data_IF_024869539711
#
_entry.id   IF_024869539711
#
_cell.length_a   1.000
_cell.length_b   1.000
_cell.length_c   1.000
_cell.angle_alpha   90.00
_cell.angle_beta   90.00
_cell.angle_gamma   90.00
#
_symmetry.space_group_name_H-M   'P 1'
#
loop_
_entity.id
_entity.type
_entity.pdbx_description
1 polymer ?
#
# COMPACT_ATOMS: atom_id res chain seq x y z
N UNK A 1 -10.81 1.75 11.30
CA UNK A 1 -10.43 1.47 12.70
C UNK A 1 -9.83 2.72 13.44
N UNK A 2 -10.34 2.68 14.80
CA UNK A 2 -9.97 3.15 16.02
C UNK A 2 -8.90 3.25 16.29
N UNK A 3 -8.38 2.29 16.82
CA UNK A 3 -7.16 2.13 17.05
C UNK A 3 -5.93 2.88 16.31
N UNK A 4 -5.86 3.14 14.96
CA UNK A 4 -4.97 3.90 14.10
C UNK A 4 -5.50 5.24 14.46
N UNK A 5 -6.43 5.79 14.02
CA UNK A 5 -7.63 7.22 14.50
C UNK A 5 -6.61 7.83 15.49
N UNK A 6 -6.63 6.90 16.85
CA UNK A 6 -6.31 7.34 17.97
C UNK A 6 -4.58 7.51 18.01
N UNK A 7 -3.92 6.54 17.42
CA UNK A 7 -2.08 6.86 17.52
C UNK A 7 -2.20 7.77 16.45
N UNK A 8 -2.92 7.81 15.37
CA UNK A 8 -2.49 9.38 14.37
C UNK A 8 -2.48 10.69 15.18
N UNK A 9 -3.05 10.38 15.88
CA UNK A 9 -3.84 11.79 17.16
C UNK A 9 -2.57 12.05 17.96
N UNK A 10 -2.54 10.85 18.50
CA UNK A 10 -1.34 10.95 19.26
C UNK A 10 0.55 11.49 19.03
N UNK A 11 0.56 11.10 17.60
CA UNK A 11 1.87 11.24 17.29
C UNK A 11 2.23 11.98 15.71
N UNK A 12 1.07 11.66 15.06
CA UNK A 12 1.13 12.66 13.98
C UNK A 12 1.16 14.02 13.70
N UNK A 13 2.21 14.47 13.10
CA UNK A 13 2.56 15.72 12.82
C UNK A 13 2.30 16.21 11.36
N UNK A 14 1.42 17.44 11.27
CA UNK A 14 1.08 17.65 9.89
C UNK A 14 2.04 18.78 9.62
N UNK A 15 3.18 18.38 8.76
CA UNK A 15 4.09 19.61 8.05
C UNK A 15 3.47 20.36 6.68
N UNK A 16 2.20 20.04 6.31
CA UNK A 16 1.89 21.01 5.38
C UNK A 16 0.21 20.46 4.88
N UNK A 17 -0.86 20.80 4.69
CA UNK A 17 -1.99 20.41 4.25
C UNK A 17 -2.01 19.32 3.43
N UNK A 18 -0.69 19.29 2.88
CA UNK A 18 -0.70 17.76 2.12
C UNK A 18 0.34 16.33 2.64
N UNK A 19 0.92 17.01 3.57
CA UNK A 19 2.03 15.85 4.32
C UNK A 19 1.70 15.63 5.81
N UNK A 20 1.37 14.44 6.34
CA UNK A 20 1.68 14.15 7.78
C UNK A 20 2.99 13.17 7.82
N UNK A 21 3.02 13.34 8.49
CA UNK A 21 4.59 12.83 9.34
C UNK A 21 4.12 11.64 10.32
N UNK A 22 4.22 10.10 9.98
CA UNK A 22 3.92 9.08 11.02
C UNK A 22 4.83 7.69 11.37
N UNK A 23 6.51 8.80 11.68
CA UNK A 23 7.29 7.87 11.85
C UNK A 23 7.44 7.01 12.95
N UNK A 24 6.71 7.77 14.02
CA UNK A 24 6.66 7.05 15.23
C UNK A 24 5.89 5.30 14.76
N UNK A 25 4.98 5.00 14.11
CA UNK A 25 3.98 4.36 13.87
C UNK A 25 4.37 3.28 12.34
N UNK A 26 4.56 4.15 11.36
CA UNK A 26 4.90 4.03 10.12
C UNK A 26 5.84 3.45 9.19
N UNK A 27 6.27 4.90 8.92
CA UNK A 27 7.47 5.22 7.98
C UNK A 27 8.95 5.23 8.86
N UNK A 28 9.26 5.15 9.69
CA UNK A 28 10.71 4.76 10.18
C UNK A 28 10.52 3.53 11.24
N UNK A 29 9.64 4.16 12.64
CA UNK A 29 9.48 3.16 13.73
C UNK A 29 8.29 2.54 13.10
N UNK A 30 8.29 1.01 13.78
CA UNK A 30 7.33 0.22 13.47
C UNK A 30 6.48 -0.47 14.80
N UNK A 31 5.64 0.16 15.10
CA UNK A 31 4.48 -0.56 16.23
C UNK A 31 4.01 -1.65 16.13
N UNK A 32 4.32 -2.91 16.62
CA UNK A 32 4.38 -4.18 15.94
C UNK A 32 3.03 -4.58 16.60
N UNK A 33 2.16 -4.09 17.39
CA UNK A 33 1.00 -4.45 18.00
C UNK A 33 0.42 -3.81 17.22
N UNK A 34 0.34 -2.40 16.56
CA UNK A 34 -1.17 -2.22 15.37
C UNK A 34 -0.63 -2.30 14.03
N UNK A 35 0.58 -3.22 13.87
CA UNK A 35 0.78 -3.50 13.13
C UNK A 35 0.16 -5.00 12.58
N UNK A 36 0.12 -5.66 13.44
CA UNK A 36 -0.45 -6.81 13.50
C UNK A 36 -1.83 -6.78 13.40
N UNK A 37 -2.61 -5.69 14.34
CA UNK A 37 -3.66 -5.22 14.32
C UNK A 37 -4.78 -4.67 12.98
N UNK A 38 -3.79 -3.59 12.22
CA UNK A 38 -3.78 -3.55 11.08
C UNK A 38 -3.86 -4.84 10.29
N UNK A 39 -2.54 -5.89 9.82
CA UNK A 39 -2.88 -7.07 8.96
C UNK A 39 -4.05 -7.68 9.16
N UNK A 40 -4.89 -8.02 10.80
CA UNK A 40 -5.49 -8.67 11.03
C UNK A 40 -6.62 -7.81 10.50
N UNK A 41 -7.29 -6.53 10.39
CA UNK A 41 -8.10 -6.02 9.82
C UNK A 41 -8.27 -6.39 8.58
N UNK A 42 -7.36 -6.18 7.19
CA UNK A 42 -6.76 -6.79 5.96
C UNK A 42 -7.33 -8.08 6.10
N UNK A 43 -7.01 -8.91 6.89
CA UNK A 43 -7.14 -10.29 6.47
C UNK A 43 -8.82 -10.84 6.95
N UNK A 44 -9.45 -9.82 7.34
CA UNK A 44 -11.02 -10.02 7.90
C UNK A 44 -11.97 -9.57 6.73
N UNK A 45 -11.43 -7.65 6.10
CA UNK A 45 -12.39 -7.54 4.99
C UNK A 45 -11.98 -8.63 3.76
N UNK A 46 -10.87 -9.30 3.56
CA UNK A 46 -10.84 -9.78 2.24
C UNK A 46 -11.04 -10.94 2.41
N UNK A 47 -11.01 -12.09 3.52
CA UNK A 47 -11.23 -13.54 4.01
C UNK A 47 -11.90 -14.36 2.84
N UNK A 48 -12.36 -13.50 2.28
CA UNK A 48 -13.50 -14.84 1.28
C UNK A 48 -13.40 -14.41 0.08
N UNK A 49 -11.95 -13.97 -0.09
CA UNK A 49 -11.86 -13.25 -1.68
C UNK A 49 -10.49 -14.65 -2.04
N UNK A 50 -10.80 -15.46 -1.62
CA UNK A 50 -9.70 -16.49 -2.12
C UNK A 50 -8.84 -15.88 -2.38
N UNK A 51 -7.86 -14.85 -1.94
CA UNK A 51 -6.19 -14.33 -1.74
C UNK A 51 -5.61 -15.91 -1.50
N UNK A 52 -4.29 -15.46 -3.13
CA UNK A 52 -3.25 -16.50 -2.64
C UNK A 52 -1.78 -15.30 -2.44
N UNK A 53 -1.83 -14.63 -2.31
CA UNK A 53 -0.41 -13.72 -2.79
C UNK A 53 -0.97 -11.94 -2.12
N UNK A 54 0.14 -11.90 -1.33
CA UNK A 54 0.46 -10.07 -1.32
C UNK A 54 1.18 -9.25 -1.93
N UNK A 55 0.89 -8.89 -2.50
CA UNK A 55 1.64 -7.38 -2.79
C UNK A 55 1.96 -6.36 -1.86
N UNK A 56 3.31 -5.90 -2.27
CA UNK A 56 3.16 -4.81 -1.44
C UNK A 56 4.03 -3.48 -2.21
N UNK A 57 4.95 -2.56 -1.73
CA UNK A 57 6.10 -1.80 -2.41
C UNK A 57 6.94 -1.23 -1.46
N UNK A 58 8.15 -1.61 -1.16
CA UNK A 58 9.41 -0.70 -0.66
C UNK A 58 9.28 0.46 0.12
N UNK A 59 9.51 0.75 1.39
CA UNK A 59 9.63 -0.11 2.21
C UNK A 59 8.64 -0.08 3.31
N UNK A 60 7.51 1.05 3.70
CA UNK A 60 6.66 1.40 4.40
C UNK A 60 5.69 0.29 4.42
N UNK A 61 5.01 0.24 3.43
CA UNK A 61 3.98 -1.38 3.55
C UNK A 61 4.06 -2.41 3.84
N UNK A 62 5.50 -2.57 3.94
CA UNK A 62 6.35 -4.52 3.91
C UNK A 62 5.72 -5.02 5.49
N UNK A 63 6.02 -4.07 6.65
CA UNK A 63 5.13 -4.71 7.93
C UNK A 63 3.66 -5.09 7.93
N UNK A 64 2.46 -4.31 7.44
CA UNK A 64 1.35 -4.48 7.49
C UNK A 64 1.01 -5.15 6.46
N UNK A 65 2.02 -5.54 4.59
CA UNK A 65 1.45 -6.34 4.30
C UNK A 65 2.16 -7.99 4.93
N UNK A 66 3.56 -8.21 5.09
CA UNK A 66 3.44 -9.60 6.42
C UNK A 66 2.81 -9.67 7.21
N UNK A 67 2.10 -9.05 8.16
CA UNK A 67 1.07 -9.25 9.39
C UNK A 67 -0.16 -9.78 8.55
N UNK A 68 -0.82 -9.24 7.26
CA UNK A 68 -2.11 -9.73 6.67
C UNK A 68 -1.27 -11.18 5.84
N UNK A 69 -0.24 -11.30 5.47
CA UNK A 69 0.06 -12.70 4.68
C UNK A 69 0.00 -13.54 5.83
N UNK A 70 0.77 -13.33 6.77
CA UNK A 70 0.85 -14.32 8.28
C UNK A 70 -0.33 -14.91 8.38
N UNK A 71 -1.34 -13.79 8.54
CA UNK A 71 -2.85 -14.18 9.29
C UNK A 71 -3.88 -15.19 7.87
N UNK A 72 -3.28 -14.29 6.53
CA UNK A 72 -4.32 -15.15 5.80
C UNK A 72 -2.89 -16.28 5.27
N UNK A 73 -2.32 -16.74 5.63
CA UNK A 73 -1.64 -18.09 5.12
C UNK A 73 -1.03 -17.87 4.09
N UNK A 74 -1.01 -17.24 3.23
CA UNK A 74 -0.41 -16.75 1.81
C UNK A 74 1.06 -16.12 1.67
N UNK A 75 2.22 -16.31 0.66
CA UNK A 75 2.84 -15.93 0.16
C UNK A 75 3.34 -14.04 0.08
N UNK A 76 4.42 -13.42 0.69
CA UNK A 76 3.99 -11.63 0.05
C UNK A 76 5.22 -11.58 -0.59
N UNK A 77 5.21 -10.98 -1.56
CA UNK A 77 5.73 -10.30 -2.35
C UNK A 77 5.81 -8.53 -2.57
N UNK A 78 7.41 -8.19 -2.45
CA UNK A 78 7.51 -6.76 -2.27
C UNK A 78 8.54 -5.89 -3.69
N UNK A 79 7.42 -5.21 -4.62
CA UNK A 79 8.43 -4.49 -5.53
C UNK A 79 9.11 -3.62 -4.69
N UNK A 80 10.31 -3.57 -5.82
CA UNK A 80 11.51 -2.77 -5.56
C UNK A 80 11.59 -1.21 -6.55
N UNK A 81 11.98 -0.65 -6.03
CA UNK A 81 11.95 0.89 -6.47
C UNK A 81 13.85 1.37 -7.01
N UNK A 82 15.00 0.39 -7.00
CA UNK A 82 16.09 -0.21 -7.69
C UNK A 82 16.18 -1.56 -8.25
N UNK A 83 17.00 -1.77 -9.24
CA UNK A 83 17.05 -2.89 -9.41
C UNK A 83 18.07 -3.89 -8.56
N UNK A 84 17.76 -5.14 -8.16
CA UNK A 84 18.44 -5.60 -7.19
C UNK A 84 20.09 -6.21 -8.30
N UNK A 85 21.18 -6.49 -7.90
CA UNK A 85 22.31 -6.69 -7.85
C UNK A 85 22.09 -8.02 -8.85
N UNK A 86 21.44 -8.96 -8.80
CA UNK A 86 21.36 -10.05 -9.31
C UNK A 86 19.71 -10.02 -10.55
N UNK A 87 19.70 -8.67 -10.60
CA UNK A 87 18.65 -8.58 -11.83
C UNK A 87 19.33 -8.68 -13.58
N UNK A 88 20.11 -8.96 -13.62
CA UNK A 88 20.97 -9.60 -15.03
C UNK A 88 20.54 -10.75 -15.34
N UNK A 89 20.16 -11.65 -14.86
CA UNK A 89 19.57 -12.72 -15.30
C UNK A 89 18.32 -13.41 -14.73
N UNK A 90 17.29 -12.21 -14.43
CA UNK A 90 16.10 -12.18 -14.27
C UNK A 90 14.85 -11.17 -14.60
N UNK A 91 14.21 -12.02 -15.50
CA UNK A 91 12.99 -11.22 -15.89
C UNK A 91 12.18 -10.24 -14.85
N UNK A 92 11.82 -8.78 -15.30
CA UNK A 92 11.39 -8.44 -14.28
C UNK A 92 10.27 -7.43 -15.40
N UNK A 93 9.06 -7.80 -14.72
CA UNK A 93 7.94 -6.26 -14.57
C UNK A 93 8.31 -5.30 -14.49
N UNK A 94 8.09 -4.23 -14.85
CA UNK A 94 8.76 -2.77 -14.63
C UNK A 94 7.73 -1.60 -14.72
N UNK A 95 6.89 -0.89 -14.34
CA UNK A 95 6.49 0.51 -14.58
C UNK A 95 6.56 2.17 -13.71
N UNK A 96 7.51 2.83 -14.65
CA UNK A 96 7.68 4.26 -14.22
C UNK A 96 6.10 4.91 -13.69
N UNK A 97 7.04 5.44 -12.58
CA UNK A 97 5.52 6.31 -11.27
C UNK A 97 6.47 7.71 -11.38
N UNK A 98 5.77 8.68 -11.51
CA UNK A 98 5.66 9.67 -10.48
C UNK A 98 5.97 9.92 -9.08
N UNK A 99 7.11 10.00 -8.89
CA UNK A 99 7.24 10.40 -7.20
C UNK A 99 7.56 11.69 -6.47
N UNK A 100 6.01 12.18 -5.83
CA UNK A 100 5.66 13.28 -5.76
C UNK A 100 7.04 14.14 -4.65
N UNK A 101 7.28 13.43 -3.58
CA UNK A 101 7.63 13.56 -2.92
C UNK A 101 9.32 13.88 -3.09
N UNK A 102 9.70 13.26 -4.29
CA UNK A 102 11.54 13.35 -4.56
C UNK A 102 11.42 14.17 -6.59
N UNK A 103 10.58 15.06 -6.60
CA UNK A 103 9.71 15.50 -8.05
C UNK A 103 11.04 14.75 -9.24
N UNK A 104 10.94 13.52 -9.46
CA UNK A 104 11.01 13.01 -10.15
C UNK A 104 10.38 11.52 -10.44
N UNK A 105 10.83 10.85 -11.61
CA UNK A 105 10.34 9.58 -12.06
C UNK A 105 11.02 8.24 -11.50
N UNK A 106 10.56 7.29 -10.68
CA UNK A 106 11.06 6.34 -10.38
C UNK A 106 10.47 4.85 -10.94
N UNK A 107 11.23 3.84 -11.14
CA UNK A 107 10.95 2.91 -11.51
C UNK A 107 10.36 2.10 -10.29
N UNK A 108 9.28 0.83 -10.87
CA UNK A 108 8.95 0.18 -9.75
C UNK A 108 9.13 -1.50 -10.12
N UNK A 109 9.28 -2.16 -9.61
CA UNK A 109 9.89 -3.19 -10.71
C UNK A 109 9.42 -4.72 -9.38
N UNK A 110 8.74 -6.07 -10.04
CA UNK A 110 8.49 -7.20 -9.71
C UNK A 110 9.57 -8.33 -10.38
N UNK A 111 9.98 -9.39 -10.32
CA UNK A 111 10.76 -9.97 -10.56
C UNK A 111 9.70 -11.27 -10.77
N UNK A 112 9.42 -11.76 -12.52
CA UNK A 112 8.17 -11.90 -12.79
C UNK A 112 7.65 -13.65 -12.40
N UNK A 113 9.03 -14.29 -11.92
CA UNK A 113 8.31 -15.45 -11.54
C UNK A 113 8.01 -15.67 -10.06
N UNK A 114 7.60 -14.34 -9.62
CA UNK A 114 6.74 -14.17 -8.19
C UNK A 114 5.27 -13.56 -8.60
N UNK A 115 4.87 -13.51 -10.10
CA UNK A 115 3.61 -13.39 -10.22
C UNK A 115 3.19 -14.46 -11.37
N UNK A 116 2.40 -15.14 -10.89
CA UNK A 116 1.81 -16.22 -11.89
C UNK A 116 -0.31 -15.75 -12.36
N UNK A 117 -0.54 -16.10 -13.38
CA UNK A 117 -2.26 -15.83 -13.91
C UNK A 117 -2.62 -16.31 -12.97
N UNK A 118 -2.70 -17.25 -12.32
CA UNK A 118 -3.13 -18.15 -11.24
C UNK A 118 -3.68 -17.13 -9.86
N UNK A 119 -2.49 -16.37 -9.84
CA UNK A 119 -2.48 -15.55 -8.69
C UNK A 119 -3.94 -14.28 -8.38
N UNK A 120 -4.39 -14.49 -7.15
CA UNK A 120 -5.21 -13.76 -6.12
C UNK A 120 -4.78 -12.61 -5.73
N UNK A 121 -4.31 -11.55 -6.37
CA UNK A 121 -3.41 -10.76 -5.57
C UNK A 121 -3.96 -9.77 -4.74
N UNK A 122 -3.88 -9.36 -3.67
CA UNK A 122 -4.13 -8.16 -2.64
C UNK A 122 -2.98 -7.48 -2.89
N UNK A 123 -3.39 -6.33 -2.93
CA UNK A 123 -2.01 -4.88 -2.99
C UNK A 123 -2.19 -4.30 -1.81
N UNK A 124 -1.16 -4.65 -0.92
CA UNK A 124 -1.53 -3.71 0.47
C UNK A 124 -0.58 -2.34 0.45
N UNK A 125 -0.92 -1.21 1.04
CA UNK A 125 0.06 -0.44 0.89
C UNK A 125 -0.04 0.96 2.18
N UNK A 126 1.18 1.44 3.19
CA UNK A 126 1.12 2.25 3.93
C UNK A 126 0.13 3.61 3.76
N UNK A 127 0.10 3.79 2.59
CA UNK A 127 -0.18 5.24 2.22
C UNK A 127 -1.23 5.57 0.91
N UNK A 128 -1.82 6.13 0.44
CA UNK A 128 -2.36 6.44 -0.54
C UNK A 128 -2.97 8.12 -0.90
N UNK A 129 -2.27 9.05 -1.28
CA UNK A 129 -2.39 10.44 -2.16
C UNK A 129 -2.76 10.13 -3.00
N UNK A 130 -1.66 10.72 -4.18
CA UNK A 130 -2.58 11.00 -5.90
C UNK A 130 -2.71 9.34 -6.37
N UNK A 131 -1.99 8.43 -5.98
CA UNK A 131 -2.03 6.35 -6.08
C UNK A 131 -1.46 6.47 -7.43
N UNK A 132 0.05 7.06 -7.74
CA UNK A 132 0.60 6.50 -8.69
C UNK A 132 1.75 4.90 -8.51
N UNK A 133 1.91 5.32 -7.45
CA UNK A 133 2.78 3.80 -7.06
C UNK A 133 1.84 2.50 -7.13
N UNK A 134 0.68 2.68 -6.44
CA UNK A 134 -0.64 1.52 -6.50
C UNK A 134 -0.96 1.46 -7.84
N UNK A 135 -1.29 2.21 -8.81
CA UNK A 135 -2.07 2.54 -10.33
C UNK A 135 -0.48 1.34 -11.31
N UNK A 136 1.12 2.16 -10.62
CA UNK A 136 1.87 1.20 -11.24
C UNK A 136 1.93 -0.30 -10.81
N UNK A 137 1.69 -0.80 -9.73
CA UNK A 137 1.68 -2.08 -9.06
C UNK A 137 0.22 -3.00 -10.09
N UNK A 138 -0.54 -1.93 -9.94
CA UNK A 138 -2.11 -2.59 -10.80
C UNK A 138 -1.72 -3.04 -12.28
N UNK A 139 -1.00 -2.43 -12.76
CA UNK A 139 -0.44 -2.19 -14.21
C UNK A 139 0.59 -3.46 -14.73
N UNK A 140 1.24 -4.00 -13.03
CA UNK A 140 2.28 -5.18 -13.33
C UNK A 140 1.07 -6.06 -13.06
N UNK A 141 0.36 -6.35 -12.46
CA UNK A 141 -0.62 -7.12 -11.67
C UNK A 141 -1.46 -7.96 -13.29
N UNK A 142 -1.83 -7.07 -13.93
CA UNK A 142 -2.51 -7.49 -15.08
C UNK A 142 -1.80 -7.34 -15.84
N UNK A 143 -0.31 -7.08 -16.01
CA UNK A 143 0.77 -7.59 -17.18
C UNK A 143 1.66 -8.99 -16.49
N UNK A 144 1.12 -9.29 -15.64
CA UNK A 144 1.17 -10.84 -15.23
C UNK A 144 -0.14 -11.90 -15.47
N UNK A 145 -1.25 -11.17 -15.93
CA UNK A 145 -1.88 -12.20 -15.84
C UNK A 145 -2.85 -12.44 -14.63
N UNK A 146 -2.02 -11.76 -13.71
CA UNK A 146 -3.18 -12.40 -12.28
C UNK A 146 -4.03 -11.76 -12.09
N UNK A 147 -5.10 -12.18 -10.90
CA UNK A 147 -6.06 -11.33 -10.57
C UNK A 147 -6.29 -10.34 -9.41
N UNK A 148 -6.17 -9.10 -9.58
CA UNK A 148 -6.45 -7.97 -8.48
C UNK A 148 -7.51 -8.07 -7.82
N UNK A 149 -7.72 -8.54 -6.18
CA UNK A 149 -8.70 -9.07 -5.89
C UNK A 149 -9.00 -7.83 -4.91
N UNK A 150 -8.08 -6.68 -4.68
CA UNK A 150 -8.52 -5.61 -3.93
C UNK A 150 -6.71 -4.35 -3.58
N UNK A 151 -7.45 -3.66 -3.54
CA UNK A 151 -6.09 -2.76 -2.56
C UNK A 151 -6.36 -2.03 -1.22
N UNK A 152 -5.84 -2.48 -0.33
CA UNK A 152 -6.16 -2.19 1.69
C UNK A 152 -4.71 -1.19 1.69
N UNK A 153 -5.27 -0.05 2.03
CA UNK A 153 -4.72 1.30 2.41
C UNK A 153 -4.50 1.25 4.03
N UNK A 154 -4.08 1.80 4.36
CA UNK A 154 -3.76 1.71 6.25
C UNK A 154 -4.10 3.62 6.21
N UNK A 155 -3.54 4.57 5.09
CA UNK A 155 -4.40 5.30 5.90
C UNK A 155 -4.42 5.97 4.10
N UNK A 156 -5.38 7.10 3.89
CA UNK A 156 -5.79 7.56 2.82
C UNK A 156 -5.92 8.88 2.85
N UNK A 157 -5.70 9.97 1.93
CA UNK A 157 -5.76 11.22 2.24
C UNK A 157 -6.34 11.56 1.40
N UNK A 158 -8.41 11.39 1.51
CA UNK A 158 -9.70 11.55 0.34
C UNK A 158 -9.51 12.78 -0.27
N UNK A 159 -9.03 13.83 0.09
CA UNK A 159 -9.06 15.32 -0.52
C UNK A 159 -7.93 15.01 -1.64
N UNK A 160 -7.16 14.17 -1.82
CA UNK A 160 -6.48 13.70 -3.15
C UNK A 160 -7.15 13.05 -4.05
N UNK A 161 -6.46 12.85 -5.34
CA UNK A 161 -7.24 11.95 -6.22
C UNK A 161 -7.06 9.99 -6.07
N UNK A 162 -6.18 9.56 -5.77
CA UNK A 162 -5.38 8.43 -5.50
C UNK A 162 -6.76 7.10 -5.09
N UNK A 163 -6.89 7.22 -4.06
CA UNK A 163 -7.92 5.79 -3.64
C UNK A 163 -9.21 5.98 -4.76
N UNK A 164 -9.88 7.79 -4.79
CA UNK A 164 -11.34 7.91 -6.02
C UNK A 164 -11.14 7.13 -7.20
N UNK A 165 -9.68 7.76 -8.00
CA UNK A 165 -9.78 7.46 -9.15
C UNK A 165 -9.43 5.89 -9.31
N UNK A 166 -8.94 4.98 -8.22
CA UNK A 166 -9.02 3.90 -8.42
C UNK A 166 -10.38 2.98 -8.14
N UNK A 167 -11.11 3.53 -7.53
CA UNK A 167 -12.11 3.16 -7.24
C UNK A 167 -13.17 3.40 -8.54
N UNK A 168 -12.57 4.41 -8.83
CA UNK A 168 -13.72 4.73 -10.43
C UNK A 168 -13.18 4.15 -11.43
N UNK A 169 -12.08 3.05 -11.37
CA UNK A 169 -11.67 2.34 -12.15
C UNK A 169 -12.20 0.82 -11.91
N UNK A 170 -13.71 0.74 -11.43
CA UNK A 170 -13.91 -0.63 -10.58
C UNK A 170 -13.05 -1.52 -9.64
N UNK A 171 -12.18 -0.89 -9.01
CA UNK A 171 -10.99 -1.87 -8.49
C UNK A 171 -11.43 -1.50 -6.96
N UNK A 172 -11.39 -2.10 -6.07
CA UNK A 172 -12.02 -2.13 -4.25
C UNK A 172 -11.11 -1.73 -3.60
N UNK A 173 -10.88 -0.43 -3.16
CA UNK A 173 -10.03 0.25 -2.21
C UNK A 173 -10.52 0.36 -1.07
N UNK A 174 -9.97 -0.75 0.14
CA UNK A 174 -10.34 -0.29 1.42
C UNK A 174 -9.32 -0.14 2.33
N UNK A 175 -9.76 1.16 2.88
CA UNK A 175 -8.80 1.77 3.42
C UNK A 175 -9.42 1.85 5.18
N UNK A 176 -8.36 1.63 5.90
CA UNK A 176 -8.53 1.40 7.39
C UNK A 176 -8.56 2.60 8.16
N UNK A 177 -8.37 3.95 7.80
CA UNK A 177 -8.52 5.68 7.96
C UNK A 177 -8.65 6.22 6.95
N UNK A 178 -9.61 7.55 6.84
CA UNK A 178 -9.44 8.17 5.83
C UNK A 178 -9.06 9.41 6.22
N UNK A 179 -8.68 10.40 5.83
CA UNK A 179 -8.12 12.09 6.33
C UNK A 179 -8.92 12.57 5.34
N UNK A 180 -9.94 13.70 5.64
CA UNK A 180 -10.62 14.35 4.69
C UNK A 180 -10.04 15.61 4.72
N UNK A 181 -9.43 16.18 5.75
CA UNK A 181 -8.09 17.30 5.46
C UNK A 181 -7.24 17.65 6.78
N UNK A 182 -6.14 17.83 6.60
CA UNK A 182 -5.03 18.54 7.10
C UNK A 182 -4.84 19.78 7.37
N UNK A 183 -6.11 20.76 7.08
CA UNK A 183 -5.71 22.49 6.66
C UNK A 183 -5.65 22.91 8.85
N UNK A 184 -4.69 24.29 8.72
CA UNK A 184 -4.53 24.41 10.32
C UNK A 184 -3.71 23.69 10.88
N UNK A 185 -2.98 22.53 10.42
CA UNK A 185 -2.35 21.68 11.66
C UNK A 185 -3.06 20.43 12.32
N UNK A 186 -4.72 20.66 11.97
CA UNK A 186 -5.86 19.58 12.02
C UNK A 186 -5.91 18.11 11.43
N UNK A 187 -5.82 17.33 12.11
CA UNK A 187 -6.12 15.85 11.31
C UNK A 187 -7.41 15.90 11.08
N UNK A 188 -8.77 15.90 9.88
CA UNK A 188 -9.76 15.76 10.09
C UNK A 188 -9.89 13.76 9.43
N UNK A 189 -10.46 12.78 10.48
CA UNK A 189 -11.35 12.24 9.54
C UNK A 189 -12.35 11.62 9.24
N UNK A 190 -12.50 10.62 8.29
CA UNK A 190 -13.81 10.20 8.24
C UNK A 190 -14.53 9.24 8.57
#
# INVERSE_FOLDING_TARGET
>A
MELLKQRIREVGQVLSNEVIKLDAILNHAVDPVLTTAMGKEFATIFAEEGVTKILTIESSGIPIAFAAAQILNVPMVFARRKKPVSSDTTEIYSERVPSFTKGFVTDIMVAREFLSAEDRILLIDDFIANGDAARGLIRIIRRSGAHLVGVGIAVEKTFQAGGRTIRESGIRVESLVSISSMEHGNIIFE
#
